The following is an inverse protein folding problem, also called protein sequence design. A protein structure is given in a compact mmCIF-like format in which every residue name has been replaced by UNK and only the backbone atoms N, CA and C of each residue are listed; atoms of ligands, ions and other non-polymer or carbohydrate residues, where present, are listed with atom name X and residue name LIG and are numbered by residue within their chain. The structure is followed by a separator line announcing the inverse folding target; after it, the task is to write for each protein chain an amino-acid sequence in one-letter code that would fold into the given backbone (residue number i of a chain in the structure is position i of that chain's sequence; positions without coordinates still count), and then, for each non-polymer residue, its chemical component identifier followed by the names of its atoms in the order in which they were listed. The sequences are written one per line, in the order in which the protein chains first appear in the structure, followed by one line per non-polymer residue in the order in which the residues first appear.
data_IF_340882691733
#
_entry.id   IF_340882691733
#
_cell.length_a   1.000
_cell.length_b   1.000
_cell.length_c   1.000
_cell.angle_alpha   90.00
_cell.angle_beta   90.00
_cell.angle_gamma   90.00
#
_symmetry.space_group_name_H-M   'P 1'
#
loop_
_entity.id
_entity.type
_entity.pdbx_description
1 polymer ?
#
# COMPACT_ATOMS: atom_id res chain seq x y z
N UNK A 1 0.07 -4.18 -4.85
CA UNK A 1 -0.49 -2.96 -6.12
C UNK A 1 -1.11 -4.19 -7.19
N UNK A 2 -2.90 -4.51 -6.53
CA UNK A 2 -3.68 -5.25 -6.76
C UNK A 2 -4.45 -4.42 -8.52
N UNK A 3 -4.94 -5.07 -9.54
CA UNK A 3 -5.08 -4.35 -10.32
C UNK A 3 -6.41 -5.20 -10.87
N UNK A 4 -7.49 -4.87 -10.98
CA UNK A 4 -8.97 -4.88 -10.87
C UNK A 4 -9.63 -4.84 -12.75
N UNK A 5 -9.21 -5.07 -13.59
CA UNK A 5 -9.67 -4.20 -14.65
C UNK A 5 -11.45 -5.10 -14.81
N UNK A 6 -12.14 -4.17 -16.00
CA UNK A 6 -13.53 -4.60 -16.52
C UNK A 6 -13.75 -5.78 -16.97
N UNK A 7 -12.67 -6.38 -17.93
CA UNK A 7 -12.52 -7.23 -18.84
C UNK A 7 -10.82 -7.65 -18.74
N UNK A 8 -10.63 -9.04 -19.43
CA UNK A 8 -8.79 -9.19 -19.12
C UNK A 8 -8.09 -8.30 -20.23
N UNK A 9 -7.23 -7.46 -19.73
CA UNK A 9 -6.55 -6.92 -21.02
C UNK A 9 -4.60 -6.64 -20.11
N UNK A 10 -4.23 -6.43 -21.25
CA UNK A 10 -2.78 -5.31 -20.82
C UNK A 10 -2.90 -4.50 -20.02
N UNK A 11 -2.17 -4.53 -18.97
CA UNK A 11 -1.32 -3.12 -18.70
C UNK A 11 -0.37 -2.91 -18.12
N UNK A 12 -0.22 -1.58 -18.61
CA UNK A 12 1.73 -0.92 -18.25
C UNK A 12 1.66 -0.56 -17.32
N UNK A 13 2.29 -0.98 -15.89
CA UNK A 13 2.48 -0.04 -14.76
C UNK A 13 3.95 0.48 -14.45
N UNK A 14 4.05 1.83 -14.50
CA UNK A 14 5.28 2.36 -14.69
C UNK A 14 5.45 2.97 -13.20
N UNK A 15 6.91 2.62 -12.40
CA UNK A 15 7.04 3.13 -11.20
C UNK A 15 8.26 4.10 -11.24
N UNK A 16 8.20 5.54 -11.05
CA UNK A 16 9.26 5.55 -10.65
C UNK A 16 8.89 6.78 -9.57
N UNK A 17 10.02 6.37 -8.76
CA UNK A 17 10.59 6.27 -7.41
C UNK A 17 11.78 7.25 -7.31
N UNK A 18 11.41 8.35 -6.85
CA UNK A 18 12.95 9.38 -6.01
C UNK A 18 13.94 8.03 -5.38
N UNK A 19 14.37 7.41 -5.54
CA UNK A 19 15.28 6.31 -5.00
C UNK A 19 15.29 5.34 -5.58
N UNK A 20 16.12 4.06 -4.77
CA UNK A 20 16.36 2.88 -5.32
C UNK A 20 15.16 1.90 -4.77
N UNK A 21 15.18 0.89 -6.04
CA UNK A 21 13.74 -0.24 -5.65
C UNK A 21 14.75 -1.33 -5.24
N UNK A 22 14.67 -2.00 -4.06
CA UNK A 22 15.58 -2.94 -3.48
C UNK A 22 15.07 -4.50 -3.66
N UNK A 23 13.70 -4.32 -3.54
CA UNK A 23 12.88 -5.69 -4.04
C UNK A 23 11.40 -5.25 -4.73
N UNK A 24 11.69 -6.18 -5.77
CA UNK A 24 10.25 -6.16 -6.67
C UNK A 24 10.02 -7.65 -7.01
N UNK A 25 8.28 -8.05 -6.83
CA UNK A 25 8.46 -9.13 -7.40
C UNK A 25 6.59 -8.88 -8.06
N UNK A 26 6.66 -9.59 -9.67
CA UNK A 26 7.83 -9.97 -10.29
C UNK A 26 9.08 -8.69 -10.07
N UNK A 27 9.98 -9.37 -10.78
CA UNK A 27 11.34 -8.48 -10.64
C UNK A 27 11.04 -7.15 -11.56
N UNK A 28 11.04 -6.35 -11.56
CA UNK A 28 11.10 -4.75 -11.86
C UNK A 28 11.27 -4.29 -13.09
N UNK A 29 11.27 -4.41 -14.08
CA UNK A 29 11.97 -3.98 -15.83
C UNK A 29 12.12 -2.79 -16.11
N UNK A 30 13.54 -2.10 -15.61
CA UNK A 30 14.40 -0.89 -16.28
C UNK A 30 14.20 -0.51 -16.98
N UNK A 31 13.87 -1.51 -18.39
CA UNK A 31 13.77 -1.07 -19.70
C UNK A 31 12.46 -0.43 -20.07
N UNK A 32 10.89 -0.86 -19.17
CA UNK A 32 10.25 -0.27 -19.03
C UNK A 32 9.43 1.02 -17.74
N UNK A 33 10.44 0.29 -16.68
CA UNK A 33 10.61 1.12 -15.75
C UNK A 33 9.33 0.69 -15.04
N UNK A 34 9.04 -0.83 -15.09
CA UNK A 34 7.66 -1.26 -14.50
C UNK A 34 7.82 -2.84 -14.67
N UNK A 35 6.58 -3.09 -14.75
CA UNK A 35 5.80 -3.78 -15.14
C UNK A 35 4.85 -4.06 -16.64
N UNK A 36 5.04 -5.31 -17.72
CA UNK A 36 3.63 -5.61 -18.75
C UNK A 36 2.58 -6.29 -18.12
N UNK A 37 1.76 -6.60 -17.80
CA UNK A 37 0.97 -8.07 -17.19
C UNK A 37 -0.13 -7.78 -18.36
N UNK A 38 -0.63 -8.81 -18.23
CA UNK A 38 -2.19 -9.50 -18.56
C UNK A 38 -2.85 -9.40 -17.11
N UNK A 39 -3.61 -8.09 -16.89
CA UNK A 39 -4.65 -8.66 -15.80
C UNK A 39 -6.48 -8.95 -16.10
N UNK A 40 -7.30 -9.69 -15.05
CA UNK A 40 -8.05 -10.50 -15.07
C UNK A 40 -9.24 -9.93 -13.92
N UNK A 41 -9.97 -9.53 -14.57
CA UNK A 41 -11.25 -8.83 -13.66
C UNK A 41 -11.28 -9.64 -12.06
N UNK A 42 -10.80 -10.49 -11.65
CA UNK A 42 -10.50 -10.95 -10.16
C UNK A 42 -9.38 -10.90 -9.76
N UNK A 43 -8.12 -10.12 -10.51
CA UNK A 43 -7.28 -9.71 -9.54
C UNK A 43 -5.91 -10.46 -10.02
N UNK A 44 -6.37 -11.32 -10.62
CA UNK A 44 -4.93 -11.92 -11.25
C UNK A 44 -4.40 -11.27 -12.21
N UNK A 45 -2.89 -11.74 -12.25
CA UNK A 45 -1.98 -10.83 -13.46
C UNK A 45 -1.02 -12.23 -13.98
N UNK A 46 -1.00 -11.92 -15.43
CA UNK A 46 0.51 -12.94 -15.80
C UNK A 46 1.47 -11.94 -16.22
N UNK A 47 2.44 -11.98 -15.88
CA UNK A 47 3.74 -11.37 -16.15
C UNK A 47 3.92 -11.77 -17.43
N UNK A 48 4.21 -10.84 -18.28
CA UNK A 48 4.57 -10.51 -19.99
C UNK A 48 6.32 -11.01 -20.01
N UNK A 49 7.06 -10.28 -18.80
CA UNK A 49 8.30 -10.81 -18.79
C UNK A 49 8.64 -12.21 -18.55
N UNK A 50 7.94 -13.02 -17.89
CA UNK A 50 8.37 -13.90 -17.48
C UNK A 50 6.99 -15.49 -17.55
N UNK A 51 6.17 -14.80 -18.25
CA UNK A 51 4.90 -15.81 -18.60
C UNK A 51 4.00 -16.34 -16.87
N UNK A 52 4.51 -15.82 -15.74
CA UNK A 52 4.11 -16.32 -14.73
C UNK A 52 3.08 -15.79 -13.93
N UNK A 53 2.17 -16.57 -13.09
CA UNK A 53 1.21 -16.10 -12.67
C UNK A 53 1.23 -15.15 -10.92
N UNK A 54 0.67 -14.47 -10.99
CA UNK A 54 0.69 -12.93 -9.74
C UNK A 54 -0.12 -12.71 -9.20
N UNK A 55 -0.66 -12.78 -7.98
CA UNK A 55 -1.70 -12.34 -7.57
C UNK A 55 -1.49 -10.61 -6.83
N UNK A 56 -0.30 -9.82 -7.30
CA UNK A 56 -0.15 -8.80 -6.97
C UNK A 56 1.22 -8.13 -7.58
N UNK A 57 1.31 -7.45 -7.65
CA UNK A 57 2.64 -6.39 -8.33
C UNK A 57 3.83 -6.19 -6.55
N UNK A 58 4.31 -6.53 -6.44
CA UNK A 58 5.19 -5.92 -5.66
C UNK A 58 6.06 -5.34 -5.11
N UNK A 59 6.41 -4.49 -4.95
CA UNK A 59 8.16 -3.66 -4.32
C UNK A 59 8.26 -2.85 -3.12
N UNK A 60 9.42 -2.78 -2.92
CA UNK A 60 9.89 -1.72 -1.68
C UNK A 60 10.96 -1.21 -2.38
N UNK A 61 11.05 -0.20 -1.43
CA UNK A 61 12.36 0.89 -2.15
C UNK A 61 12.68 1.36 -0.77
N UNK A 62 14.12 1.90 -0.68
CA UNK A 62 14.90 2.68 0.32
C UNK A 62 13.67 3.81 0.51
N UNK A 63 13.91 3.56 1.89
CA UNK A 63 13.10 4.56 2.53
C UNK A 63 13.84 6.45 2.34
N UNK A 64 13.26 7.17 1.74
CA UNK A 64 13.59 8.58 2.25
C UNK A 64 13.18 9.11 3.18
N UNK A 65 13.84 10.07 3.67
CA UNK A 65 13.63 10.91 5.61
C UNK A 65 12.12 11.18 4.92
N UNK A 66 11.03 10.59 5.33
CA UNK A 66 9.28 10.71 5.53
C UNK A 66 9.46 11.96 6.25
N UNK A 67 9.70 13.39 5.93
CA UNK A 67 9.37 14.05 7.22
C UNK A 67 7.49 14.60 7.27
N UNK A 68 7.07 13.57 7.77
CA UNK A 68 5.82 13.33 8.37
C UNK A 68 5.48 13.76 9.73
N UNK A 69 4.48 14.91 9.50
CA UNK A 69 4.19 15.44 11.01
C UNK A 69 3.16 14.43 11.55
N UNK A 70 3.34 13.39 12.48
CA UNK A 70 2.89 12.96 13.25
C UNK A 70 1.66 13.47 14.65
N UNK A 71 1.23 14.60 14.09
CA UNK A 71 0.01 15.69 14.88
C UNK A 71 -1.50 14.91 14.64
N UNK A 72 -1.60 13.50 13.35
CA UNK A 72 -2.86 13.25 13.69
C UNK A 72 -2.77 11.86 13.19
N UNK A 73 -3.58 10.92 13.75
CA UNK A 73 -3.31 9.66 13.65
C UNK A 73 -4.23 8.64 14.61
N UNK A 74 -3.56 7.33 15.42
CA UNK A 74 -4.09 6.80 16.02
C UNK A 74 -3.17 5.93 16.97
N UNK A 75 -3.34 6.02 18.39
CA UNK A 75 -2.58 5.26 19.28
C UNK A 75 -3.66 4.04 19.96
N UNK A 76 -2.75 3.09 19.64
CA UNK A 76 -3.28 1.54 19.48
C UNK A 76 -2.06 0.55 20.15
N UNK A 77 -2.75 -0.25 21.20
CA UNK A 77 -1.88 -1.22 22.09
C UNK A 77 -1.60 -2.22 21.23
N UNK A 78 -0.07 -2.78 21.32
CA UNK A 78 -0.04 -3.83 20.51
C UNK A 78 -0.29 -4.93 20.44
N UNK A 79 -1.14 -5.55 21.57
CA UNK A 79 -2.21 -6.46 21.12
C UNK A 79 -3.47 -6.06 20.75
N UNK A 80 -3.99 -4.83 20.53
CA UNK A 80 -5.04 -4.53 19.78
C UNK A 80 -4.87 -4.28 18.11
N UNK A 81 -3.75 -4.23 17.94
CA UNK A 81 -3.67 -3.76 16.54
C UNK A 81 -4.01 -4.99 15.42
N UNK A 82 -3.96 -5.98 15.27
CA UNK A 82 -4.43 -6.61 14.37
C UNK A 82 -6.25 -6.32 14.32
N UNK A 83 -6.92 -6.38 15.38
CA UNK A 83 -8.63 -5.77 14.76
C UNK A 83 -8.48 -4.60 14.57
N UNK A 84 -7.76 -3.25 15.25
CA UNK A 84 -7.47 -2.20 14.67
C UNK A 84 -7.57 -1.92 12.70
N UNK A 85 -6.28 -2.82 12.55
CA UNK A 85 -6.29 -2.89 11.04
C UNK A 85 -6.91 -3.26 10.37
N UNK A 86 -7.75 -4.53 10.78
CA UNK A 86 -8.92 -4.98 10.12
C UNK A 86 -10.14 -4.06 10.12
N UNK A 87 -10.34 -3.46 11.12
CA UNK A 87 -11.96 -2.48 11.03
C UNK A 87 -11.08 -0.79 10.13
N UNK A 88 -9.67 -0.21 10.26
CA UNK A 88 -9.53 0.45 9.96
C UNK A 88 -9.14 0.41 8.32
N UNK A 89 -8.35 -0.44 7.80
CA UNK A 89 -8.32 -1.09 6.25
C UNK A 89 -9.56 -1.11 5.71
N UNK A 90 -10.63 -1.30 6.51
CA UNK A 90 -12.12 -1.47 5.82
C UNK A 90 -12.42 -0.60 5.55
N UNK A 91 -12.65 0.34 6.37
CA UNK A 91 -13.42 1.83 6.05
C UNK A 91 -12.57 2.73 5.24
N UNK A 92 -11.20 2.57 5.09
CA UNK A 92 -10.20 2.95 4.01
C UNK A 92 -11.09 2.45 2.66
N UNK A 93 -11.25 1.61 2.41
CA UNK A 93 -11.93 0.97 1.30
C UNK A 93 -10.79 -0.27 1.06
N UNK A 94 -9.92 -1.03 1.86
CA UNK A 94 -9.46 -1.74 1.23
C UNK A 94 -10.50 -3.47 1.44
N UNK A 95 -10.37 -4.56 0.73
CA UNK A 95 -10.77 -5.82 1.00
C UNK A 95 -10.59 -6.58 1.60
N UNK A 96 -11.12 -7.40 1.85
CA UNK A 96 -9.98 -8.66 2.57
C UNK A 96 -9.00 -9.44 2.19
N UNK A 97 -8.67 -9.45 0.86
CA UNK A 97 -7.55 -10.05 -0.02
C UNK A 97 -6.42 -9.22 -0.05
N UNK A 98 -6.93 -8.18 0.32
CA UNK A 98 -6.02 -6.77 0.12
C UNK A 98 -5.61 -6.39 1.70
N UNK A 99 -6.09 -6.24 2.40
CA UNK A 99 -5.87 -6.05 3.83
C UNK A 99 -5.29 -7.02 4.66
N UNK A 100 -5.68 -8.08 4.46
CA UNK A 100 -5.14 -9.33 4.96
C UNK A 100 -3.60 -9.82 4.77
N UNK A 101 -3.29 -9.33 3.39
CA UNK A 101 -1.90 -9.13 3.07
C UNK A 101 -1.02 -8.47 3.74
N UNK A 102 -1.43 -7.07 3.80
CA UNK A 102 -0.91 -6.05 4.65
C UNK A 102 -0.71 -6.08 6.27
N UNK A 103 -1.63 -6.93 6.59
CA UNK A 103 -1.77 -7.12 8.62
C UNK A 103 -0.39 -8.25 8.23
N UNK A 104 -0.81 -9.28 7.96
CA UNK A 104 0.48 -10.51 7.60
C UNK A 104 1.89 -9.89 7.90
N UNK A 105 1.83 -8.98 6.72
CA UNK A 105 3.30 -7.96 6.70
C UNK A 105 3.68 -7.27 7.82
N UNK A 106 2.86 -6.37 8.13
CA UNK A 106 3.23 -5.36 9.10
C UNK A 106 2.79 -6.14 11.05
N UNK A 107 1.50 -6.81 10.77
CA UNK A 107 1.24 -6.91 12.55
C UNK A 107 2.48 -8.08 13.38
N UNK A 108 3.29 -8.84 12.50
CA UNK A 108 4.59 -9.07 13.19
C UNK A 108 5.22 -7.77 14.01
N UNK A 109 5.12 -7.32 13.30
CA UNK A 109 6.34 -6.09 13.59
C UNK A 109 5.80 -4.64 14.74
N UNK A 110 4.67 -5.00 15.13
CA UNK A 110 3.51 -3.74 15.98
C UNK A 110 2.99 -4.38 17.19
N UNK A 111 2.78 -5.65 17.26
CA UNK A 111 2.11 -6.44 17.84
C UNK A 111 2.67 -6.77 19.38
N UNK A 112 3.77 -6.56 19.26
CA UNK A 112 4.29 -6.86 20.69
C UNK A 112 4.90 -5.43 21.71
N UNK A 113 4.69 -4.21 20.66
CA UNK A 113 5.02 -2.65 20.71
C UNK A 113 4.31 -2.67 22.75
N UNK A 114 4.24 -1.77 23.25
CA UNK A 114 3.17 -1.41 24.25
C UNK A 114 2.26 -0.51 23.39
N UNK A 115 2.56 0.54 22.79
CA UNK A 115 1.66 1.29 21.63
C UNK A 115 2.39 1.40 20.38
N UNK A 116 1.00 1.50 19.76
CA UNK A 116 2.23 2.24 18.43
C UNK A 116 1.54 3.27 18.08
N UNK A 117 2.08 4.46 17.74
CA UNK A 117 1.31 5.66 16.97
C UNK A 117 1.37 5.25 15.37
N UNK A 118 0.20 5.33 14.49
CA UNK A 118 -0.11 4.88 13.40
C UNK A 118 -1.06 5.83 12.66
N UNK A 119 -0.66 6.75 11.83
CA UNK A 119 -0.51 7.28 10.82
C UNK A 119 -0.83 6.96 9.39
N UNK A 120 -2.02 7.16 8.53
CA UNK A 120 -1.71 6.79 6.96
C UNK A 120 -1.55 8.29 6.35
N UNK A 121 -0.51 8.40 4.98
CA UNK A 121 -0.06 9.70 5.05
C UNK A 121 -1.00 10.23 3.90
N UNK A 122 -1.79 9.61 3.25
CA UNK A 122 -2.80 10.38 2.42
C UNK A 122 -1.95 10.76 0.99
N UNK A 123 -1.96 11.78 0.39
CA UNK A 123 -1.31 12.41 -0.80
C UNK A 123 0.24 12.73 -0.34
N UNK A 124 0.90 13.36 0.48
CA UNK A 124 1.87 12.89 0.91
C UNK A 124 2.77 12.56 0.73
N UNK A 125 2.57 11.15 0.62
CA UNK A 125 3.43 10.31 -0.11
C UNK A 125 3.67 9.72 -1.40
N UNK A 126 2.32 10.19 -2.33
CA UNK A 126 2.36 9.92 -3.65
C UNK A 126 3.26 10.73 -4.82
N UNK A 127 4.13 11.79 -3.81
CA UNK A 127 4.82 12.40 -4.33
C UNK A 127 6.62 12.24 -4.55
N UNK A 128 7.06 10.97 -3.65
CA UNK A 128 8.00 10.60 -4.02
C UNK A 128 7.90 8.77 -4.41
N UNK A 129 6.65 8.60 -4.81
CA UNK A 129 6.67 7.39 -6.04
C UNK A 129 5.16 7.65 -7.03
N UNK A 130 5.84 8.48 -8.30
CA UNK A 130 5.01 8.56 -9.76
C UNK A 130 4.88 7.24 -9.99
N UNK A 131 3.25 6.97 -10.03
CA UNK A 131 2.69 5.57 -10.30
C UNK A 131 2.00 6.17 -11.65
N UNK A 132 2.21 5.96 -13.16
CA UNK A 132 1.47 6.07 -14.29
C UNK A 132 0.93 4.39 -14.30
N UNK A 133 -0.18 4.07 -14.95
CA UNK A 133 -0.79 2.74 -15.33
C UNK A 133 -1.62 3.20 -16.89
N UNK A 134 -1.15 2.20 -17.45
CA UNK A 134 -2.03 2.61 -18.90
C UNK A 134 -2.61 0.94 -19.30
N UNK A 135 -4.00 1.36 -19.51
CA UNK A 135 -4.87 1.82 -19.61
C UNK A 135 -4.88 2.84 -18.64
N UNK A 136 -5.76 4.13 -18.56
CA UNK A 136 -5.98 4.75 -17.01
C UNK A 136 -6.89 3.77 -16.03
N UNK A 137 -6.50 4.01 -15.19
CA UNK A 137 -7.68 3.55 -13.63
C UNK A 137 -8.64 4.27 -13.75
N UNK A 138 -9.86 3.80 -13.87
CA UNK A 138 -11.18 5.02 -13.29
C UNK A 138 -11.12 4.86 -11.79
N UNK A 139 -10.57 4.10 -11.06
CA UNK A 139 -10.46 4.44 -9.56
C UNK A 139 -9.27 3.68 -8.56
N UNK A 140 -8.32 4.58 -8.20
CA UNK A 140 -7.22 4.41 -7.46
C UNK A 140 -7.37 4.68 -5.85
N UNK A 141 -6.90 3.77 -5.04
CA UNK A 141 -6.61 3.78 -3.45
C UNK A 141 -5.48 3.23 -3.15
N UNK A 142 -4.18 4.20 -2.89
CA UNK A 142 -2.85 4.05 -2.33
C UNK A 142 -2.92 4.35 -1.08
N UNK A 143 -2.66 3.38 -0.17
CA UNK A 143 -2.39 3.30 1.42
C UNK A 143 -1.31 3.14 1.80
N UNK A 144 -1.16 4.16 2.07
CA UNK A 144 0.77 4.13 2.83
C UNK A 144 0.41 4.53 4.85
N UNK A 145 0.92 3.38 5.53
CA UNK A 145 0.88 3.51 6.79
C UNK A 145 2.23 3.48 6.71
N UNK A 146 2.15 5.00 8.26
CA UNK A 146 3.39 5.47 8.80
C UNK A 146 3.10 4.96 10.39
N UNK A 147 4.00 3.99 11.04
CA UNK A 147 3.92 3.96 12.61
C UNK A 147 5.36 4.34 12.92
N UNK A 148 5.22 4.74 14.50
CA UNK A 148 5.91 5.07 15.01
C UNK A 148 6.35 3.74 16.65
N UNK A 149 6.95 3.07 17.30
CA UNK A 149 6.67 2.50 18.34
C UNK A 149 6.34 3.17 19.78
N UNK A 150 5.70 3.11 20.77
CA UNK A 150 5.55 4.01 22.11
C UNK A 150 5.48 3.61 22.84
N UNK A 151 6.29 3.80 23.66
CA UNK A 151 6.26 2.97 25.40
C UNK A 151 4.87 3.68 25.86
N UNK A 152 4.35 4.57 25.60
CA UNK A 152 3.36 5.34 26.54
C UNK A 152 1.83 5.69 25.44
N UNK A 153 1.06 5.73 25.72
CA UNK A 153 -0.23 6.01 25.16
C UNK A 153 -0.34 7.94 25.03
N UNK A 154 -0.28 8.46 23.68
CA UNK A 154 -0.36 9.86 23.29
C UNK A 154 -1.60 10.47 23.46
N UNK A 155 -2.09 11.35 23.10
CA UNK A 155 -3.32 11.75 22.38
C UNK A 155 -2.98 12.50 20.93
N UNK A 156 -4.05 12.27 20.24
CA UNK A 156 -3.58 12.93 18.57
C UNK A 156 -4.70 13.06 17.87
N UNK A 157 -5.26 14.00 17.44
CA UNK A 157 -6.35 14.12 16.39
C UNK A 157 -6.89 12.68 15.53
N UNK A 158 -7.75 11.84 15.25
CA UNK A 158 -8.07 10.93 14.73
C UNK A 158 -8.53 11.40 13.46
N UNK A 159 -7.78 10.57 12.41
CA UNK A 159 -8.23 10.76 11.11
C UNK A 159 -9.23 10.12 10.76
N UNK A 160 -9.80 10.79 9.39
CA UNK A 160 -11.29 10.50 8.98
C UNK A 160 -10.49 10.48 7.87
N UNK A 161 -11.31 9.09 6.94
CA UNK A 161 -11.15 8.67 4.84
C UNK A 161 -12.67 9.25 4.79
N UNK A 162 -12.45 9.95 3.54
CA UNK A 162 -13.29 9.84 2.75
C UNK A 162 -13.58 8.25 2.39
N UNK A 163 -15.00 8.01 2.24
CA UNK A 163 -15.37 7.01 1.11
C UNK A 163 -14.65 6.34 -0.12
N UNK A 164 -13.86 5.23 -0.04
CA UNK A 164 -13.22 5.04 -1.39
C UNK A 164 -14.55 4.29 -2.85
N UNK A 165 -14.80 4.59 -3.71
CA UNK A 165 -15.98 3.63 -4.40
C UNK A 165 -15.13 3.27 -5.20
N UNK A 166 -15.21 1.90 -6.06
CA UNK A 166 -14.62 1.43 -7.12
C UNK A 166 -15.49 1.54 -7.73
N UNK A 167 -15.05 1.95 -8.95
CA UNK A 167 -15.93 2.47 -10.37
C UNK A 167 -14.58 1.60 -11.49
N UNK A 168 -15.27 0.89 -12.37
CA UNK A 168 -14.50 0.70 -13.89
C UNK A 168 -13.13 -0.16 -13.50
N UNK A 169 -12.54 0.21 -14.51
CA UNK A 169 -10.71 -0.24 -13.94
C UNK A 169 -10.29 0.05 -12.27
N UNK A 170 -10.08 -1.09 -11.46
CA UNK A 170 -9.68 -0.71 -9.84
C UNK A 170 -8.26 -0.61 -10.12
N UNK A 171 -7.49 0.20 -9.42
CA UNK A 171 -6.29 0.05 -8.85
C UNK A 171 -6.00 0.16 -7.38
N UNK A 172 -4.96 -1.11 -6.04
CA UNK A 172 -5.43 -0.67 -5.04
C UNK A 172 -3.82 -0.51 -4.82
N UNK A 173 -3.11 -0.03 -3.80
CA UNK A 173 -1.65 -0.15 -3.38
C UNK A 173 -1.97 0.44 -2.02
N UNK A 174 -0.96 -0.24 -1.38
CA UNK A 174 -0.60 -0.31 0.16
C UNK A 174 1.04 -0.89 0.23
N UNK A 175 1.04 0.66 1.29
CA UNK A 175 2.85 0.24 1.77
C UNK A 175 2.66 1.09 3.38
N UNK A 176 4.03 1.18 3.75
CA UNK A 176 3.96 2.07 4.91
C UNK A 176 5.69 1.51 5.33
N UNK A 177 5.70 2.37 6.22
CA UNK A 177 6.86 2.64 7.14
C UNK A 177 6.96 2.62 8.24
N UNK A 178 8.31 2.37 9.09
CA UNK A 178 8.58 2.47 10.32
C UNK A 178 9.35 3.77 10.49
N UNK A 179 8.72 4.65 11.50
CA UNK A 179 9.72 5.97 11.75
C UNK A 179 10.66 5.26 12.90
N UNK A 180 12.02 5.28 12.99
CA UNK A 180 12.43 5.58 13.66
C UNK A 180 13.39 7.06 14.45
N UNK A 181 13.84 6.71 15.49
CA UNK A 181 14.65 7.94 16.16
C UNK A 181 15.98 7.66 15.71
#
# INVERSE_FOLDING_TARGET
MYLYPTKVQVVDVNLDILGKIIVSYPKYNEQIKGWSVTAFPDGHLINKADNKEYSYLFWEAETNDLNIDLVSGFVVRGQDTEKFLQEKLAEIGLLPKEYNEFIVYWLPKMQNNPYNLIHFAGDTYTDSAQLTIAPKPDSVLRVFMVYKPLAKSINVSPQIFPKFERNGFTVVEWGGTEIKD
#
